data_IF_731211304129
#
_entry.id   IF_731211304129
#
_cell.length_a   1.000
_cell.length_b   1.000
_cell.length_c   1.000
_cell.angle_alpha   90.00
_cell.angle_beta   90.00
_cell.angle_gamma   90.00
#
_symmetry.space_group_name_H-M   'P 1'
#
loop_
_entity.id
_entity.type
_entity.pdbx_description
1 polymer ?
#
# COMPACT_ATOMS: atom_id res chain seq x y z
N UNK A 1 -25.92 -25.89 10.03
CA UNK A 1 -24.96 -24.44 10.30
C UNK A 1 -24.36 -24.38 9.13
N UNK A 2 -24.69 -23.53 8.60
CA UNK A 2 -24.15 -23.57 7.06
C UNK A 2 -22.60 -22.82 7.25
N UNK A 3 -21.56 -24.00 6.74
CA UNK A 3 -19.70 -23.64 7.43
C UNK A 3 -19.93 -22.32 6.68
N UNK A 4 -19.92 -20.66 7.22
CA UNK A 4 -18.96 -20.02 6.85
C UNK A 4 -17.89 -20.11 6.36
N UNK A 5 -17.60 -20.36 5.02
CA UNK A 5 -16.06 -21.27 4.10
C UNK A 5 -15.49 -19.51 4.56
N UNK A 6 -14.49 -19.57 5.52
CA UNK A 6 -13.20 -18.86 5.58
C UNK A 6 -12.87 -17.63 4.15
N UNK A 7 -12.78 -16.80 3.54
CA UNK A 7 -12.64 -16.40 2.95
C UNK A 7 -10.77 -16.49 3.13
N UNK A 8 -9.97 -16.82 2.09
CA UNK A 8 -8.71 -16.91 2.04
C UNK A 8 -8.36 -15.56 0.82
N UNK A 9 -7.32 -14.81 1.82
CA UNK A 9 -6.38 -13.64 1.08
C UNK A 9 -5.46 -14.18 0.61
N UNK A 10 -5.05 -13.37 -0.22
CA UNK A 10 -3.58 -13.00 -0.72
C UNK A 10 -3.22 -11.72 -0.71
N UNK A 11 -2.41 -11.55 -0.09
CA UNK A 11 -2.39 -9.44 0.37
C UNK A 11 -0.81 -9.87 -0.03
N UNK A 12 -0.28 -8.59 -1.08
CA UNK A 12 0.76 -7.95 -1.63
C UNK A 12 0.69 -6.67 -1.07
N UNK A 13 2.29 -6.52 -0.31
CA UNK A 13 2.31 -5.46 0.50
C UNK A 13 3.89 -5.03 -0.71
N UNK A 14 3.74 -3.18 -1.27
CA UNK A 14 4.56 -2.55 -1.35
C UNK A 14 4.60 -1.23 -0.80
N UNK A 15 5.80 -1.42 -0.11
CA UNK A 15 6.46 0.29 0.33
C UNK A 15 7.50 1.04 -0.60
N UNK A 16 7.28 2.05 -1.02
CA UNK A 16 8.33 2.81 -1.65
C UNK A 16 9.00 4.44 -0.91
N UNK A 17 9.72 4.83 -0.82
CA UNK A 17 9.97 5.75 -0.14
C UNK A 17 10.17 7.08 -1.28
N UNK A 18 9.63 8.36 -0.67
CA UNK A 18 9.07 8.91 -0.98
C UNK A 18 9.67 10.85 -0.61
N UNK A 19 10.14 11.66 -0.79
CA UNK A 19 10.65 12.99 -0.30
C UNK A 19 9.46 13.28 0.80
N UNK A 20 9.72 13.29 2.04
CA UNK A 20 9.14 13.62 3.21
C UNK A 20 8.16 15.03 3.12
N UNK A 21 8.77 16.32 2.78
CA UNK A 21 8.08 17.75 2.31
C UNK A 21 7.12 17.40 1.59
N UNK A 22 7.13 16.75 0.41
CA UNK A 22 5.88 16.36 -0.10
C UNK A 22 4.56 15.58 -0.12
N UNK A 23 4.91 14.45 1.15
CA UNK A 23 4.12 14.16 1.63
C UNK A 23 2.88 14.90 3.07
N UNK A 24 3.95 16.06 3.34
CA UNK A 24 2.96 17.08 4.15
C UNK A 24 2.86 18.11 3.87
N UNK A 25 2.76 18.40 2.57
CA UNK A 25 2.53 19.41 1.62
C UNK A 25 1.23 18.52 1.26
N UNK A 26 0.71 17.21 1.32
CA UNK A 26 -0.40 16.52 0.48
C UNK A 26 -1.05 16.37 1.59
N UNK A 27 -0.81 15.85 2.94
CA UNK A 27 -1.49 15.83 4.18
C UNK A 27 -2.51 16.59 4.41
N UNK A 28 -3.70 16.04 4.73
CA UNK A 28 -4.90 16.99 5.30
C UNK A 28 -4.66 17.74 7.10
N UNK A 29 -5.21 18.67 7.29
CA UNK A 29 -4.85 19.17 8.54
C UNK A 29 -5.62 18.13 9.71
N UNK A 30 -5.00 17.98 10.69
CA UNK A 30 -4.94 17.17 11.84
C UNK A 30 -3.98 16.10 11.61
N UNK A 31 -3.03 16.02 10.40
CA UNK A 31 -2.27 14.56 9.93
C UNK A 31 -1.02 14.96 10.07
N UNK A 32 0.20 14.21 10.90
CA UNK A 32 1.41 14.15 10.69
C UNK A 32 2.27 12.86 9.77
N UNK A 33 2.48 13.73 9.13
CA UNK A 33 3.66 12.34 8.54
C UNK A 33 4.67 11.69 9.54
N UNK A 34 4.59 10.43 9.43
CA UNK A 34 5.14 9.56 10.32
C UNK A 34 6.73 9.09 9.42
N UNK A 35 6.78 8.45 8.15
CA UNK A 35 7.59 8.14 7.44
C UNK A 35 8.01 8.80 5.89
N UNK A 36 8.80 8.73 5.18
CA UNK A 36 8.45 9.35 4.27
C UNK A 36 8.64 7.73 3.22
N UNK A 37 6.97 7.46 2.90
CA UNK A 37 6.63 6.26 2.61
C UNK A 37 5.04 6.61 2.28
N UNK A 38 4.71 5.91 0.59
CA UNK A 38 3.49 5.41 0.48
C UNK A 38 4.09 4.27 -0.20
N UNK A 39 2.50 3.36 0.41
CA UNK A 39 2.15 1.80 0.17
C UNK A 39 1.19 1.20 -0.67
N UNK A 40 1.77 0.49 -1.48
CA UNK A 40 0.74 0.09 -2.33
C UNK A 40 0.03 -1.64 -1.83
N UNK A 41 -0.96 -1.79 -1.06
CA UNK A 41 -1.79 -2.88 -1.28
C UNK A 41 -2.31 -3.53 -2.40
N UNK A 42 -2.08 -4.75 -2.58
CA UNK A 42 -2.80 -5.35 -3.55
C UNK A 42 -3.46 -6.38 -2.78
N UNK A 43 -4.88 -6.90 -2.93
CA UNK A 43 -5.19 -8.59 -2.56
C UNK A 43 -5.82 -8.85 -3.42
N UNK A 44 -5.67 -10.49 -3.36
CA UNK A 44 -6.53 -11.80 -4.31
C UNK A 44 -7.53 -12.44 -3.36
N UNK A 45 -8.64 -11.91 -3.27
CA UNK A 45 -9.67 -12.33 -2.52
C UNK A 45 -10.30 -13.36 -2.81
N UNK A 46 -10.24 -14.77 -2.75
CA UNK A 46 -10.69 -15.91 -3.27
C UNK A 46 -11.95 -16.50 -2.51
N UNK A 47 -13.07 -16.46 -3.04
CA UNK A 47 -14.57 -16.84 -2.84
C UNK A 47 -15.73 -17.33 -4.01
N UNK A 48 -16.68 -16.94 -3.98
CA UNK A 48 -17.66 -16.87 -5.11
C UNK A 48 -18.40 -15.61 -5.07
N UNK A 49 -18.60 -14.36 -5.73
CA UNK A 49 -17.15 -14.56 -6.53
C UNK A 49 -16.08 -14.42 -5.84
N UNK A 50 -14.65 -14.69 -6.63
CA UNK A 50 -13.26 -14.20 -6.47
C UNK A 50 -13.82 -12.12 -6.50
N UNK A 51 -12.80 -11.79 -5.66
CA UNK A 51 -12.63 -10.33 -6.01
C UNK A 51 -11.39 -9.66 -5.83
N UNK A 52 -10.50 -8.39 -6.25
CA UNK A 52 -9.35 -8.37 -6.02
C UNK A 52 -9.62 -6.85 -5.68
N UNK A 53 -8.39 -6.18 -4.70
CA UNK A 53 -8.42 -5.11 -4.04
C UNK A 53 -7.53 -4.59 -4.69
N UNK A 54 -6.79 -3.19 -4.31
CA UNK A 54 -6.04 -2.55 -4.38
C UNK A 54 -6.36 -0.94 -3.84
N UNK A 55 -4.73 -0.64 -2.31
CA UNK A 55 -5.34 0.34 -1.89
C UNK A 55 -3.80 0.98 -1.60
N UNK A 56 -3.74 2.84 -1.97
CA UNK A 56 -2.42 3.21 -2.05
C UNK A 56 -2.58 4.29 -0.15
N UNK A 57 -1.81 3.99 0.19
CA UNK A 57 -1.81 4.99 1.66
C UNK A 57 -0.22 5.24 1.72
N UNK A 58 -0.39 6.60 3.23
CA UNK A 58 0.71 6.94 3.58
C UNK A 58 0.68 7.02 5.13
N UNK A 59 1.56 7.04 5.61
CA UNK A 59 2.23 6.61 7.22
C UNK A 59 1.82 7.69 8.10
N UNK A 60 0.93 7.84 8.88
CA UNK A 60 0.45 9.26 9.33
C UNK A 60 -0.04 8.59 10.98
N UNK A 61 0.22 9.99 11.64
CA UNK A 61 -0.29 10.58 13.26
C UNK A 61 -1.48 11.05 13.31
N UNK A 62 -2.57 11.18 14.04
CA UNK A 62 -3.75 11.66 13.78
C UNK A 62 -5.03 11.16 15.59
N UNK A 63 -5.33 12.12 15.60
CA UNK A 63 -6.19 12.27 17.19
C UNK A 63 -5.25 10.82 18.08
N UNK A 64 -4.37 10.92 18.18
CA UNK A 64 -3.25 10.07 19.28
C UNK A 64 -2.80 9.05 19.10
N UNK A 65 -3.44 8.69 17.30
CA UNK A 65 -3.62 6.97 17.09
C UNK A 65 -2.32 6.86 15.64
N UNK A 66 -1.63 6.28 15.81
CA UNK A 66 -0.36 5.56 15.07
C UNK A 66 -0.72 5.11 13.76
N UNK A 67 -0.73 5.52 12.51
CA UNK A 67 -0.94 4.03 11.69
C UNK A 67 -1.04 5.22 10.27
N UNK A 68 -2.34 4.06 9.10
CA UNK A 68 -1.65 4.44 8.18
C UNK A 68 -2.80 5.19 7.80
N UNK A 69 -2.58 6.36 6.28
CA UNK A 69 -4.15 6.81 6.17
C UNK A 69 -4.52 6.66 4.04
N UNK A 70 -5.47 6.23 4.48
CA UNK A 70 -5.59 5.87 2.61
C UNK A 70 -6.18 7.16 1.89
N UNK A 71 -5.19 6.41 0.78
CA UNK A 71 -5.15 8.05 0.09
C UNK A 71 -6.08 7.56 -1.20
N UNK A 72 -6.32 6.51 -1.32
CA UNK A 72 -7.78 5.85 -2.54
C UNK A 72 -7.45 4.27 -2.46
N UNK A 73 -8.61 3.63 -2.54
CA UNK A 73 -8.74 1.86 -3.04
C UNK A 73 -9.54 2.20 -4.34
N UNK A 74 -9.57 0.72 -4.78
CA UNK A 74 -10.55 0.34 -5.82
C UNK A 74 -10.75 -1.20 -5.36
N UNK A 75 -11.51 -1.79 -6.02
CA UNK A 75 -12.08 -3.39 -6.28
C UNK A 75 -12.57 -3.82 -7.68
N UNK A 76 -12.08 -5.31 -7.66
CA UNK A 76 -12.81 -5.19 -8.89
C UNK A 76 -14.16 -5.16 -9.62
N UNK A 77 -15.07 -4.98 -8.53
CA UNK A 77 -16.39 -4.33 -8.57
C UNK A 77 -16.59 -3.26 -9.34
N UNK A 78 -15.77 -2.17 -8.64
CA UNK A 78 -16.22 -0.85 -9.13
C UNK A 78 -14.74 0.04 -10.27
N UNK A 79 -14.33 -0.97 -10.53
CA UNK A 79 -12.94 -0.23 -11.90
C UNK A 79 -12.45 -1.34 -12.38
N UNK A 80 -11.56 -0.98 -13.05
CA UNK A 80 -10.96 -1.47 -14.20
C UNK A 80 -9.79 -2.51 -13.67
N UNK A 81 -9.67 -3.00 -12.40
CA UNK A 81 -9.03 -3.64 -11.85
C UNK A 81 -8.54 -5.30 -12.16
N UNK A 82 -7.66 -5.59 -12.64
CA UNK A 82 -7.54 -7.39 -12.87
C UNK A 82 -6.50 -7.66 -12.33
N UNK A 83 -6.13 -8.93 -12.52
CA UNK A 83 -4.71 -9.07 -12.09
C UNK A 83 -4.20 -10.33 -13.29
N UNK A 84 -2.90 -10.67 -13.24
CA UNK A 84 -2.55 -11.83 -14.20
C UNK A 84 -1.65 -12.49 -13.32
N UNK A 85 -1.33 -13.99 -13.48
CA UNK A 85 -0.08 -14.33 -12.23
C UNK A 85 0.58 -15.57 -13.65
N UNK A 86 1.69 -15.02 -13.43
CA UNK A 86 2.74 -15.59 -14.83
C UNK A 86 4.33 -16.43 -13.98
N UNK A 87 4.11 -17.64 -13.90
CA UNK A 87 5.30 -18.01 -12.73
C UNK A 87 4.57 -17.76 -11.65
N UNK A 88 6.52 -16.96 -10.64
CA UNK A 88 6.07 -16.54 -9.44
C UNK A 88 5.53 -15.72 -9.50
N UNK A 89 5.46 -14.64 -10.60
CA UNK A 89 5.45 -13.26 -10.46
C UNK A 89 3.25 -13.27 -10.82
N UNK A 90 3.00 -11.84 -10.08
CA UNK A 90 1.59 -11.73 -10.02
C UNK A 90 1.80 -10.12 -10.20
N UNK A 91 1.29 -9.96 -11.15
CA UNK A 91 1.13 -8.31 -11.63
C UNK A 91 -0.51 -7.86 -11.63
N UNK A 92 -1.15 -6.78 -10.80
CA UNK A 92 -2.14 -5.73 -10.81
C UNK A 92 -2.09 -4.77 -11.96
N UNK A 93 -3.10 -4.57 -12.49
CA UNK A 93 -3.29 -3.46 -13.67
C UNK A 93 -4.72 -2.86 -13.76
N UNK A 94 -4.42 -1.71 -13.82
CA UNK A 94 -5.74 -0.78 -13.64
C UNK A 94 -4.68 0.51 -15.14
N UNK A 95 -5.67 0.99 -15.20
CA UNK A 95 -5.18 2.19 -16.18
C UNK A 95 -4.24 2.93 -15.83
N UNK A 96 -4.44 3.25 -14.48
CA UNK A 96 -3.48 4.25 -13.82
C UNK A 96 -2.41 3.30 -12.92
N UNK A 97 -2.19 2.32 -13.15
CA UNK A 97 -1.21 1.27 -12.51
C UNK A 97 -1.08 0.28 -12.86
N UNK A 98 0.09 -0.06 -12.79
CA UNK A 98 0.63 -1.43 -13.42
C UNK A 98 1.72 -1.86 -11.85
N UNK A 99 1.84 -3.04 -11.26
CA UNK A 99 2.41 -3.50 -10.54
C UNK A 99 2.72 -5.31 -10.05
N UNK A 100 3.96 -5.47 -10.10
CA UNK A 100 4.00 -6.76 -10.28
C UNK A 100 4.75 -7.30 -9.31
N UNK A 101 4.98 -7.88 -8.30
CA UNK A 101 5.08 -8.83 -7.43
C UNK A 101 5.76 -10.20 -7.76
N UNK A 102 6.98 -10.35 -7.62
CA UNK A 102 7.82 -11.64 -8.12
C UNK A 102 8.70 -12.63 -6.62
N UNK A 103 7.69 -13.48 -6.39
CA UNK A 103 8.14 -14.22 -5.20
C UNK A 103 9.77 -14.75 -5.10
N UNK A 104 10.64 -14.42 -4.32
CA UNK A 104 11.67 -14.95 -4.44
C UNK A 104 11.96 -16.27 -3.24
N UNK A 105 10.95 -16.93 -2.72
CA UNK A 105 10.82 -17.69 -2.07
C UNK A 105 11.78 -17.93 -0.48
N UNK A 106 11.79 -16.57 0.06
CA UNK A 106 12.58 -16.44 1.03
C UNK A 106 11.38 -16.07 2.12
N UNK A 107 11.11 -16.50 3.16
CA UNK A 107 9.91 -16.49 4.43
C UNK A 107 10.52 -15.63 5.24
N UNK A 108 10.24 -14.97 6.48
CA UNK A 108 9.95 -14.26 7.32
C UNK A 108 9.40 -13.39 8.26
N UNK A 109 8.98 -13.69 9.36
CA UNK A 109 8.30 -13.28 10.48
C UNK A 109 7.13 -12.85 9.93
N UNK A 110 6.11 -12.35 11.12
CA UNK A 110 4.83 -11.84 11.18
C UNK A 110 5.12 -9.93 10.43
N UNK A 111 3.39 -10.05 9.32
CA UNK A 111 3.94 -8.65 8.60
C UNK A 111 3.49 -8.04 9.66
N UNK A 112 3.13 -8.03 10.39
CA UNK A 112 2.35 -7.02 12.03
C UNK A 112 3.25 -6.09 12.10
N UNK A 113 2.95 -4.54 11.69
CA UNK A 113 3.83 -3.93 12.63
C UNK A 113 3.19 -3.23 13.75
N UNK A 114 4.18 -3.57 14.98
CA UNK A 114 4.02 -3.26 16.62
C UNK A 114 3.49 -1.78 16.68
N UNK A 115 3.96 -0.63 15.83
CA UNK A 115 3.20 0.60 16.70
C UNK A 115 1.79 1.00 15.27
N UNK A 116 0.96 0.35 14.75
CA UNK A 116 -0.27 0.43 14.22
C UNK A 116 -1.26 -0.06 14.16
N UNK A 117 -1.61 1.19 14.86
CA UNK A 117 -3.37 1.22 15.34
C UNK A 117 -4.42 1.22 14.21
N UNK A 118 -3.73 0.97 12.79
CA UNK A 118 -4.93 0.65 12.24
C UNK A 118 -4.58 1.67 10.43
N UNK A 119 -5.52 1.56 10.06
CA UNK A 119 -5.96 2.59 8.81
C UNK A 119 -6.78 3.23 8.93
N UNK A 120 -6.62 4.75 8.44
CA UNK A 120 -7.88 5.76 8.49
C UNK A 120 -8.44 5.65 6.83
N UNK A 121 -9.88 5.90 6.97
CA UNK A 121 -10.31 6.12 5.48
C UNK A 121 -11.13 7.21 5.82
N UNK A 122 -11.10 8.29 4.80
CA UNK A 122 -12.27 9.00 4.34
C UNK A 122 -13.63 8.50 3.79
N UNK A 123 -14.92 9.26 4.75
CA UNK A 123 -16.19 8.48 3.91
C UNK A 123 -16.97 9.81 4.50
N UNK A 124 -18.50 9.51 5.21
CA UNK A 124 -19.32 10.85 5.84
C UNK A 124 -18.66 10.76 7.14
N UNK A 125 -17.62 9.87 7.41
CA UNK A 125 -16.98 10.39 8.59
C UNK A 125 -15.67 9.90 8.63
N UNK A 126 -14.84 10.10 8.88
CA UNK A 126 -12.93 9.47 9.72
C UNK A 126 -13.30 8.41 10.17
N UNK A 127 -12.90 7.35 9.69
CA UNK A 127 -12.86 5.99 10.41
C UNK A 127 -11.70 5.44 10.42
N UNK A 128 -11.80 4.72 11.98
CA UNK A 128 -10.11 3.79 11.54
C UNK A 128 -10.33 2.44 12.02
N UNK A 129 -9.82 1.87 10.48
CA UNK A 129 -10.09 0.43 10.54
C UNK A 129 -8.91 -0.07 11.45
N UNK A 130 -9.11 -1.36 12.46
CA UNK A 130 -8.19 -2.06 13.07
C UNK A 130 -7.36 -2.53 12.42
N UNK A 131 -5.93 -3.32 12.37
CA UNK A 131 -5.29 -3.83 11.47
C UNK A 131 -5.69 -5.13 11.57
N UNK A 132 -5.59 -6.42 10.80
CA UNK A 132 -5.83 -7.43 10.85
C UNK A 132 -4.55 -8.33 11.51
N UNK A 133 -5.50 -9.17 12.31
CA UNK A 133 -4.51 -10.19 13.31
C UNK A 133 -3.73 -11.19 11.81
N UNK A 134 -2.96 -10.73 11.46
CA UNK A 134 -2.14 -12.02 10.75
C UNK A 134 -0.74 -12.85 11.30
N UNK A 135 -0.80 -13.94 11.39
CA UNK A 135 0.46 -14.87 12.59
C UNK A 135 0.82 -15.30 11.13
N UNK A 136 0.44 -15.76 10.01
CA UNK A 136 1.19 -16.01 8.61
C UNK A 136 2.56 -15.48 8.51
N UNK A 137 3.31 -16.10 7.97
CA UNK A 137 4.47 -15.64 7.64
C UNK A 137 4.13 -15.16 5.81
N UNK A 138 5.13 -14.05 6.03
CA UNK A 138 5.18 -13.26 4.91
C UNK A 138 6.20 -13.88 4.15
N UNK A 139 6.26 -13.99 2.75
CA UNK A 139 7.20 -14.68 1.41
C UNK A 139 7.74 -13.21 0.89
N UNK A 140 8.80 -13.09 0.95
CA UNK A 140 9.62 -11.48 0.55
C UNK A 140 9.21 -11.75 -1.18
N UNK A 141 9.03 -10.52 -1.68
CA UNK A 141 8.93 -10.32 -3.24
C UNK A 141 9.71 -9.08 -3.55
N UNK A 142 10.40 -9.87 -4.72
CA UNK A 142 11.00 -8.38 -5.74
C UNK A 142 9.44 -7.66 -6.49
N UNK A 143 9.82 -6.52 -6.36
CA UNK A 143 8.52 -5.26 -7.39
C UNK A 143 8.95 -4.50 -7.88
N UNK A 144 8.20 -4.91 -8.98
CA UNK A 144 8.29 -3.38 -10.19
C UNK A 144 7.26 -2.58 -10.22
N UNK A 145 7.02 -1.30 -10.21
CA UNK A 145 5.47 -0.57 -10.42
C UNK A 145 5.94 0.45 -11.00
N UNK A 146 4.48 1.05 -11.77
CA UNK A 146 4.40 2.75 -12.38
C UNK A 146 3.18 3.04 -12.32
N UNK A 147 3.22 4.29 -11.80
CA UNK A 147 1.63 4.87 -11.80
C UNK A 147 1.92 5.80 -13.48
N UNK A 148 0.67 5.73 -14.13
CA UNK A 148 0.16 6.00 -15.70
C UNK A 148 -0.95 7.11 -15.61
N UNK A 149 -0.53 8.11 -14.51
CA UNK A 149 -1.78 9.00 -14.10
C UNK A 149 -1.19 10.16 -15.31
N UNK A 150 -0.24 10.17 -15.85
CA UNK A 150 1.00 11.63 -16.62
C UNK A 150 2.25 11.08 -16.99
N UNK A 151 2.34 11.72 -17.89
CA UNK A 151 4.17 10.81 -18.37
C UNK A 151 4.61 11.46 -17.51
N UNK A 152 5.79 10.21 -17.04
CA UNK A 152 6.66 10.82 -15.49
C UNK A 152 6.12 10.37 -14.54
N UNK A 153 4.88 9.79 -14.12
CA UNK A 153 4.49 9.22 -13.33
C UNK A 153 5.40 8.23 -12.48
N UNK A 154 5.42 8.49 -11.16
CA UNK A 154 6.25 7.55 -10.16
C UNK A 154 6.23 5.83 -10.54
N UNK A 155 7.49 5.53 -10.68
CA UNK A 155 7.78 4.30 -11.28
C UNK A 155 9.34 4.01 -9.96
N UNK A 156 9.39 2.67 -9.84
CA UNK A 156 10.16 2.10 -9.64
C UNK A 156 10.41 0.42 -9.42
N UNK A 157 11.43 -0.43 -9.40
CA UNK A 157 11.91 -1.38 -9.26
C UNK A 157 12.87 -1.48 -7.33
N UNK A 158 12.33 -2.74 -7.04
CA UNK A 158 13.25 -3.25 -5.76
C UNK A 158 14.94 -3.64 -6.49
N UNK A 159 15.39 -3.27 -5.14
CA UNK A 159 17.28 -4.01 -5.55
C UNK A 159 17.47 -5.18 -4.44
N UNK A 160 15.97 -6.00 -4.34
CA UNK A 160 16.70 -7.66 -3.64
C UNK A 160 16.84 -7.17 -2.17
N UNK A 161 16.60 -5.64 -1.64
CA UNK A 161 16.61 -5.82 0.21
C UNK A 161 15.73 -4.80 0.42
N UNK A 162 15.03 -5.00 1.74
CA UNK A 162 14.33 -4.04 2.84
C UNK A 162 15.11 -3.14 3.48
N UNK A 163 14.53 -1.66 2.71
CA UNK A 163 15.60 -0.70 3.90
C UNK A 163 14.19 0.09 4.26
N UNK A 164 14.76 1.10 5.57
CA UNK A 164 13.93 1.81 6.20
C UNK A 164 13.81 2.96 6.21
N UNK A 165 12.28 3.38 6.33
CA UNK A 165 11.70 4.60 6.10
C UNK A 165 11.96 5.57 7.00
N UNK A 166 12.94 6.54 7.56
CA UNK A 166 13.32 7.33 8.45
C UNK A 166 13.26 8.45 8.23
N UNK A 167 12.10 8.92 9.05
CA UNK A 167 11.66 10.19 9.25
C UNK A 167 12.68 11.45 9.38
N UNK A 168 12.49 12.01 8.66
CA UNK A 168 13.56 13.38 8.64
C UNK A 168 12.75 14.83 8.98
N UNK A 169 13.75 15.55 9.29
CA UNK A 169 13.42 17.22 10.10
C UNK A 169 12.88 17.57 8.78
N UNK A 170 11.63 18.59 8.88
CA UNK A 170 11.35 19.44 7.19
C UNK A 170 12.45 20.40 7.07
N UNK A 171 12.74 20.46 5.56
CA UNK A 171 13.56 21.19 5.09
C UNK A 171 12.68 21.96 3.51
N UNK A 172 12.02 21.34 3.16
CA UNK A 172 11.66 22.39 1.88
C UNK A 172 10.07 22.53 2.63
N UNK A 173 9.62 23.83 2.43
CA UNK A 173 8.19 24.27 2.43
C UNK A 173 7.40 23.91 0.78
N UNK A 174 6.83 22.85 1.00
CA UNK A 174 6.10 23.33 -0.51
C UNK A 174 4.75 23.60 -0.33
N UNK A 175 3.61 24.31 -1.65
CA UNK A 175 2.52 24.65 -1.37
C UNK A 175 1.60 22.95 -0.88
N UNK A 176 0.77 23.90 -0.53
CA UNK A 176 -0.68 22.68 0.09
C UNK A 176 -1.13 22.24 -1.90
N UNK A 177 -1.19 21.05 -1.69
CA UNK A 177 -1.61 20.25 -2.65
C UNK A 177 -3.31 19.31 -2.07
N UNK A 178 -3.86 19.10 -3.15
CA UNK A 178 -4.84 18.65 -2.69
C UNK A 178 -4.82 17.16 -2.52
N UNK A 179 -5.52 16.23 -1.30
CA UNK A 179 -5.17 14.79 -0.96
C UNK A 179 -6.24 14.26 -1.63
N UNK A 180 -5.02 13.51 -2.89
CA UNK A 180 -5.31 12.45 -4.39
C UNK A 180 -4.56 11.93 -4.46
N UNK A 181 -4.95 10.89 -5.25
CA UNK A 181 -4.40 9.80 -5.50
C UNK A 181 -2.95 10.36 -6.75
N UNK A 182 -3.86 11.03 -7.73
CA UNK A 182 -3.00 12.02 -8.23
C UNK A 182 -1.88 12.42 -8.03
N UNK A 183 -2.00 13.13 -6.53
CA UNK A 183 -0.80 14.19 -6.56
C UNK A 183 0.21 13.38 -5.40
N UNK A 184 -0.20 12.13 -4.95
CA UNK A 184 0.30 11.31 -4.45
C UNK A 184 1.12 10.17 -5.55
N UNK A 185 0.70 9.89 -6.55
CA UNK A 185 1.55 8.79 -7.58
C UNK A 185 2.58 10.02 -8.46
N UNK A 186 2.21 11.37 -8.17
CA UNK A 186 3.07 11.92 -8.63
C UNK A 186 4.53 12.36 -8.18
N UNK A 187 4.69 11.84 -6.67
CA UNK A 187 5.93 12.14 -5.85
C UNK A 187 6.06 11.29 -6.41
N UNK A 188 7.72 11.24 -6.90
CA UNK A 188 8.92 10.09 -7.53
C UNK A 188 9.19 9.28 -6.66
N UNK A 189 9.35 8.18 -6.57
CA UNK A 189 9.48 6.80 -6.24
C UNK A 189 11.36 7.50 -5.93
N UNK A 190 11.66 7.61 -4.72
CA UNK A 190 13.23 7.31 -4.13
C UNK A 190 14.01 6.05 -4.59
N UNK A 191 13.24 5.19 -3.96
CA UNK A 191 13.58 3.42 -4.17
C UNK A 191 12.49 2.63 -3.27
N UNK A 192 12.13 1.75 -4.25
CA UNK A 192 11.51 0.61 -3.43
C UNK A 192 11.58 0.08 -2.23
N UNK A 193 11.20 0.22 -1.25
CA UNK A 193 11.90 -0.13 0.65
C UNK A 193 11.48 -1.14 0.85
N UNK A 194 10.32 -2.25 0.42
CA UNK A 194 10.54 -3.32 0.51
C UNK A 194 8.79 -3.94 0.06
N UNK A 195 9.19 -5.68 -0.31
CA UNK A 195 7.53 -6.32 -1.29
C UNK A 195 7.76 -7.45 -0.35
N UNK A 196 6.47 -7.80 -0.23
CA UNK A 196 6.05 -9.13 0.47
C UNK A 196 4.49 -10.08 -0.10
N UNK A 197 4.54 -11.07 0.35
CA UNK A 197 2.84 -11.63 0.25
C UNK A 197 2.85 -12.45 1.06
N UNK A 198 1.29 -12.19 2.22
CA UNK A 198 1.46 -13.42 2.91
C UNK A 198 -0.11 -13.63 2.65
N UNK A 199 -0.61 -15.03 3.15
CA UNK A 199 -1.61 -15.53 2.69
C UNK A 199 -2.48 -15.90 3.93
N UNK A 200 -3.55 -15.70 4.10
CA UNK A 200 -4.53 -15.99 5.58
C UNK A 200 -5.65 -16.64 5.28
N UNK A 201 -6.67 -16.58 6.30
CA UNK A 201 -8.01 -16.51 6.02
C UNK A 201 -8.59 -15.22 6.44
N UNK A 202 -9.59 -14.65 6.26
CA UNK A 202 -10.26 -14.14 6.59
C UNK A 202 -12.08 -13.99 6.50
#
# INVERSE_FOLDING_TARGET
MEGICDMKVEQFVMAYGVEQDRLRALLPEGFESLRPVLRINGEIREGDPESVYIELNTAVEACGKRGWLNIGCWDSGSSELCYQRKGKSVTFEMPFLTITYTGVGVEGGCPAEKDNDGCFFFGERLTLRPPEQIEEKKEFCDCTFAWKFAEGGAHGASIGKTLPAVSSAPKTHYAKQAFSVLNAAAIPCEQVLGAYVVRFER
#
